data_IF_820615853263
#
_entry.id   IF_820615853263
#
_cell.length_a   1.000
_cell.length_b   1.000
_cell.length_c   1.000
_cell.angle_alpha   90.00
_cell.angle_beta   90.00
_cell.angle_gamma   90.00
#
_symmetry.space_group_name_H-M   'P 1'
#
loop_
_entity.id
_entity.type
_entity.pdbx_description
1 polymer ?
#
# COMPACT_ATOMS: atom_id res chain seq x y z
N UNK A 1 -0.28 -18.96 7.65
CA UNK A 1 0.48 -18.32 8.81
C UNK A 1 0.14 -17.03 8.78
N UNK A 2 0.51 -16.04 7.84
CA UNK A 2 0.35 -14.42 7.56
C UNK A 2 -0.90 -13.94 7.90
N UNK A 3 -1.81 -14.42 7.29
CA UNK A 3 -3.19 -13.63 7.49
C UNK A 3 -3.27 -13.99 8.93
N UNK A 4 -2.76 -14.60 9.46
CA UNK A 4 -2.95 -14.37 11.12
C UNK A 4 -2.14 -13.82 11.99
N UNK A 5 -0.83 -13.17 11.64
CA UNK A 5 -0.34 -11.79 11.65
C UNK A 5 -0.37 -10.79 12.27
N UNK A 6 -1.26 -10.37 10.64
CA UNK A 6 -1.95 -8.81 10.71
C UNK A 6 -2.86 -8.95 11.97
N UNK A 7 -3.46 -10.15 11.42
CA UNK A 7 -5.25 -9.72 12.19
C UNK A 7 -5.06 -9.84 13.94
N UNK A 8 -4.03 -10.50 14.10
CA UNK A 8 -4.59 -10.97 15.47
C UNK A 8 -3.38 -9.96 16.77
N UNK A 9 -2.95 -8.54 15.94
CA UNK A 9 -1.83 -8.28 16.62
C UNK A 9 -1.22 -6.96 16.54
N UNK A 10 -1.61 -6.34 15.04
CA UNK A 10 -1.05 -5.08 14.74
C UNK A 10 0.35 -4.88 15.03
N UNK A 11 1.39 -5.14 13.71
CA UNK A 11 2.35 -4.41 13.87
C UNK A 11 3.32 -3.38 14.83
N UNK A 12 4.03 -3.50 14.90
CA UNK A 12 4.76 -2.29 15.43
C UNK A 12 4.98 -1.04 14.33
N UNK A 13 5.64 -0.04 14.78
CA UNK A 13 5.92 0.25 13.44
C UNK A 13 7.28 0.24 12.67
N UNK A 14 8.42 -0.68 13.21
CA UNK A 14 9.29 -1.13 12.07
C UNK A 14 8.82 -2.56 11.14
N UNK A 15 8.16 -3.04 12.46
CA UNK A 15 7.08 -4.19 11.30
C UNK A 15 6.69 -3.58 10.14
N UNK A 16 5.82 -2.59 10.58
CA UNK A 16 4.89 -1.91 9.42
C UNK A 16 5.92 -1.05 8.06
N UNK A 17 7.14 -0.40 8.47
CA UNK A 17 7.74 -0.12 7.91
C UNK A 17 8.42 -1.08 7.09
N UNK A 18 9.06 -1.94 7.78
CA UNK A 18 9.33 -3.80 6.80
C UNK A 18 8.32 -4.30 5.90
N UNK A 19 7.72 -4.44 6.74
CA UNK A 19 6.28 -5.07 5.86
C UNK A 19 5.94 -3.96 4.37
N UNK A 20 5.64 -2.58 4.26
CA UNK A 20 5.68 -1.84 3.58
C UNK A 20 7.05 -1.69 2.69
N UNK A 21 7.88 -1.45 2.51
CA UNK A 21 9.35 -2.04 2.46
C UNK A 21 9.57 -3.04 1.51
N UNK A 22 9.30 -4.09 1.57
CA UNK A 22 9.62 -5.35 0.89
C UNK A 22 8.15 -5.25 -0.38
N UNK A 23 6.77 -4.35 -0.06
CA UNK A 23 5.99 -4.41 -1.01
C UNK A 23 6.08 -3.77 -2.15
N UNK A 24 6.69 -2.92 -1.68
CA UNK A 24 7.67 -1.65 -2.64
C UNK A 24 8.00 -2.31 -3.52
N UNK A 25 9.57 -2.78 -2.65
CA UNK A 25 10.14 -4.52 -3.52
C UNK A 25 9.80 -4.64 -4.73
N UNK A 26 8.33 -5.48 -4.49
CA UNK A 26 7.54 -5.97 -5.19
C UNK A 26 6.98 -5.46 -6.34
N UNK A 27 6.70 -4.48 -5.79
CA UNK A 27 5.51 -3.09 -6.68
C UNK A 27 7.02 -2.87 -7.70
N UNK A 28 7.50 -1.96 -7.14
CA UNK A 28 8.93 -1.50 -8.11
C UNK A 28 9.44 -2.85 -9.48
N UNK A 29 9.68 -3.63 -9.40
CA UNK A 29 10.07 -5.15 -10.00
C UNK A 29 8.65 -5.73 -10.78
N UNK A 30 7.73 -5.58 -10.57
CA UNK A 30 6.43 -5.64 -11.61
C UNK A 30 6.41 -4.25 -12.39
N UNK A 31 6.21 -3.15 -11.84
CA UNK A 31 6.41 -1.58 -12.73
C UNK A 31 8.02 -1.87 -13.84
N UNK A 32 8.67 -2.18 -13.37
CA UNK A 32 10.14 -2.15 -13.97
C UNK A 32 9.74 -3.30 -15.33
N UNK A 33 8.83 -4.56 -15.03
CA UNK A 33 8.54 -5.24 -16.37
C UNK A 33 7.18 -4.57 -16.71
N UNK A 34 6.74 -3.40 -16.85
CA UNK A 34 5.75 -2.98 -17.12
C UNK A 34 4.31 -3.48 -16.92
N UNK A 35 4.30 -4.34 -15.57
CA UNK A 35 3.38 -5.02 -15.32
C UNK A 35 3.29 -4.14 -13.98
N UNK A 36 1.30 -4.18 -14.17
CA UNK A 36 0.97 -3.36 -13.27
C UNK A 36 -0.17 -4.29 -12.31
N UNK A 37 -0.15 -4.44 -11.34
CA UNK A 37 -0.63 -4.81 -9.88
C UNK A 37 -1.91 -5.00 -10.22
N UNK A 38 -3.04 -3.70 -9.69
CA UNK A 38 -4.11 -3.58 -9.84
C UNK A 38 -4.87 -3.80 -9.10
N UNK A 39 -4.41 -4.87 -7.64
CA UNK A 39 -5.12 -5.20 -6.42
C UNK A 39 -3.94 -5.04 -5.43
N UNK A 40 -3.44 -3.81 -5.41
CA UNK A 40 -2.33 -4.08 -4.26
C UNK A 40 -3.28 -3.74 -3.04
N UNK A 41 -2.59 -5.32 -2.08
CA UNK A 41 -3.60 -5.60 -0.90
C UNK A 41 -2.89 -6.27 -0.24
N UNK A 42 -2.83 -5.92 1.53
CA UNK A 42 -2.06 -7.19 2.62
C UNK A 42 -1.74 -8.25 2.24
N UNK A 43 -3.31 -8.73 1.95
CA UNK A 43 -3.98 -10.11 1.60
C UNK A 43 -3.13 -10.76 0.65
N UNK A 44 -2.53 -10.11 -0.49
CA UNK A 44 -1.62 -10.25 -2.17
C UNK A 44 -0.73 -10.23 -1.17
N UNK A 45 0.52 -10.36 -0.59
CA UNK A 45 1.18 -9.88 -0.12
C UNK A 45 1.90 -11.36 0.92
N UNK A 46 2.63 -12.17 0.37
CA UNK A 46 3.08 -12.83 1.13
C UNK A 46 4.28 -12.67 1.59
N UNK A 47 4.43 -12.46 2.91
CA UNK A 47 5.87 -11.65 3.55
C UNK A 47 6.41 -12.98 3.99
N UNK A 48 7.59 -13.29 3.33
CA UNK A 48 8.63 -13.96 3.11
C UNK A 48 10.20 -13.48 2.80
N UNK A 49 10.99 -14.53 2.81
CA UNK A 49 12.09 -13.91 1.95
C UNK A 49 12.87 -15.08 1.30
N UNK A 50 12.80 -14.54 -0.22
CA UNK A 50 12.51 -12.93 -0.32
C UNK A 50 11.10 -13.12 -0.39
N UNK A 51 10.11 -11.62 -0.19
CA UNK A 51 8.93 -11.21 -0.52
C UNK A 51 8.13 -11.61 -1.92
N UNK A 52 6.95 -12.19 -1.89
CA UNK A 52 6.19 -12.49 -3.24
C UNK A 52 5.20 -11.71 -3.15
N UNK A 53 4.56 -11.15 -3.94
CA UNK A 53 3.22 -10.64 -4.16
C UNK A 53 2.42 -11.50 -5.23
N UNK A 54 0.89 -11.84 -4.75
CA UNK A 54 0.58 -12.67 -5.52
C UNK A 54 -0.86 -12.18 -6.59
N UNK A 55 -1.64 -12.90 -7.26
CA UNK A 55 -3.22 -12.55 -7.38
C UNK A 55 -3.02 -11.42 -8.43
N UNK A 56 -1.90 -12.07 -9.33
CA UNK A 56 -1.74 -11.25 -10.56
C UNK A 56 -2.89 -11.22 -11.71
N UNK A 57 -3.98 -11.82 -11.17
CA UNK A 57 -4.87 -11.29 -11.89
C UNK A 57 -5.47 -9.97 -12.17
N UNK A 58 -5.16 -9.05 -13.12
CA UNK A 58 -5.28 -7.93 -13.34
C UNK A 58 -6.50 -7.17 -13.50
N UNK A 59 -7.62 -7.94 -13.67
CA UNK A 59 -8.64 -7.53 -14.99
C UNK A 59 -9.74 -6.89 -13.64
N UNK A 60 -9.22 -6.60 -12.32
CA UNK A 60 -10.24 -6.90 -11.36
C UNK A 60 -9.66 -5.81 -10.46
N UNK A 61 -9.61 -4.71 -10.10
CA UNK A 61 -9.15 -3.92 -8.80
C UNK A 61 -10.79 -3.93 -7.68
N UNK A 62 -10.26 -4.28 -6.74
CA UNK A 62 -10.98 -4.53 -5.43
C UNK A 62 -11.67 -3.08 -5.40
N UNK A 63 -12.93 -2.79 -5.24
CA UNK A 63 -13.93 -1.72 -5.54
C UNK A 63 -14.15 -0.96 -4.67
N UNK A 64 -13.03 -1.40 -3.41
CA UNK A 64 -12.80 -0.37 -1.90
C UNK A 64 -11.87 0.11 -2.16
N UNK A 65 -11.21 -0.48 -3.36
CA UNK A 65 -9.34 0.59 -3.24
C UNK A 65 -9.23 1.21 -4.86
N UNK A 66 -10.41 1.51 -5.94
CA UNK A 66 -10.05 1.88 -7.09
C UNK A 66 -9.83 3.48 -6.63
N UNK A 67 -8.99 3.75 -7.90
CA UNK A 67 -8.40 5.23 -7.51
C UNK A 67 -9.47 5.84 -8.23
N UNK A 68 -9.55 7.16 -7.85
CA UNK A 68 -10.72 8.22 -8.58
C UNK A 68 -10.41 7.87 -10.26
N UNK A 69 -9.64 8.12 -10.84
CA UNK A 69 -9.44 8.16 -12.07
C UNK A 69 -10.18 7.11 -12.70
N UNK A 70 -10.28 5.41 -11.89
CA UNK A 70 -10.54 4.72 -12.33
C UNK A 70 -12.61 4.49 -12.33
N UNK A 71 -13.15 5.18 -11.27
CA UNK A 71 -14.34 4.76 -11.17
C UNK A 71 -15.09 5.47 -12.28
N UNK A 72 -14.64 5.84 -13.14
CA UNK A 72 -15.75 6.16 -14.60
C UNK A 72 -15.78 4.55 -15.00
N UNK A 73 -14.64 3.99 -15.22
CA UNK A 73 -15.11 2.31 -15.63
C UNK A 73 -15.43 0.92 -15.07
N UNK A 74 -16.91 1.44 -15.27
CA UNK A 74 -17.71 0.65 -13.97
C UNK A 74 -17.97 -0.89 -14.92
N UNK A 75 -17.83 -0.84 -16.43
CA UNK A 75 -17.73 -2.18 -16.80
C UNK A 75 -15.82 -2.18 -16.66
N UNK A 76 -16.03 -4.16 -16.11
CA UNK A 76 -14.72 -4.78 -16.05
C UNK A 76 -14.07 -4.88 -17.83
N UNK A 77 -13.53 -3.93 -17.86
CA UNK A 77 -12.98 -3.54 -19.29
C UNK A 77 -11.33 -3.71 -18.64
N UNK A 78 -10.58 -4.02 -19.86
CA UNK A 78 -9.15 -4.36 -19.91
C UNK A 78 -8.38 -3.83 -19.16
N UNK A 79 -7.21 -3.37 -18.41
CA UNK A 79 -6.53 -2.61 -17.74
C UNK A 79 -5.99 -1.54 -18.20
N UNK A 80 -6.89 -1.09 -19.44
CA UNK A 80 -6.07 0.11 -20.45
C UNK A 80 -6.15 1.15 -19.47
N UNK A 81 -6.92 1.68 -18.54
CA UNK A 81 -6.34 3.30 -17.49
C UNK A 81 -5.87 2.78 -16.77
N UNK A 82 -5.47 2.14 -16.08
CA UNK A 82 -4.57 1.51 -14.93
C UNK A 82 -3.20 2.18 -15.18
N UNK A 83 -2.66 2.69 -14.33
CA UNK A 83 -1.10 3.09 -14.34
C UNK A 83 -0.65 3.05 -13.03
N UNK A 84 0.72 3.23 -12.92
CA UNK A 84 1.63 3.04 -11.92
C UNK A 84 1.28 3.84 -10.34
N UNK A 85 0.92 4.77 -11.26
CA UNK A 85 -0.12 5.88 -10.12
C UNK A 85 -1.08 5.37 -9.45
N UNK A 86 -2.29 4.68 -10.42
CA UNK A 86 -3.06 3.69 -9.35
C UNK A 86 -2.74 2.68 -8.61
N UNK A 87 -1.59 1.73 -8.62
CA UNK A 87 -1.06 0.72 -7.70
C UNK A 87 -0.79 1.71 -6.40
N UNK A 88 0.18 2.99 -6.42
CA UNK A 88 0.46 3.59 -5.49
C UNK A 88 -0.87 4.11 -4.63
N UNK A 89 -1.94 4.68 -5.28
CA UNK A 89 -3.27 4.94 -4.29
C UNK A 89 -3.74 3.44 -3.78
N UNK A 90 -3.80 2.57 -4.06
CA UNK A 90 -4.09 1.36 -3.42
C UNK A 90 -2.69 0.73 -2.52
N UNK A 91 -1.38 1.07 -1.86
CA UNK A 91 -0.79 1.56 -1.80
C UNK A 91 -1.22 2.16 0.20
N UNK A 92 -1.80 2.96 -0.41
CA UNK A 92 -2.15 3.88 1.06
C UNK A 92 -3.41 2.78 1.82
N UNK A 93 -4.13 1.90 0.85
CA UNK A 93 -5.03 1.39 1.95
C UNK A 93 -4.00 0.14 2.11
N UNK A 94 -3.36 -0.93 1.75
CA UNK A 94 -2.24 -1.02 2.17
C UNK A 94 -1.22 -0.93 3.68
N UNK A 95 -1.42 0.44 3.60
CA UNK A 95 -1.31 1.23 4.81
C UNK A 95 -2.59 0.92 5.95
N UNK A 96 -3.24 1.57 5.65
CA UNK A 96 -4.69 1.67 6.70
C UNK A 96 -4.70 -0.10 7.18
N UNK A 97 -4.47 -0.93 6.17
CA UNK A 97 -4.99 -2.10 6.52
C UNK A 97 -3.76 -2.78 7.96
N UNK A 98 -2.26 -2.08 7.46
CA UNK A 98 -1.63 -2.56 8.28
C UNK A 98 -2.29 -2.08 10.05
N UNK A 99 -2.57 -1.00 9.81
CA UNK A 99 -3.06 -0.16 11.20
C UNK A 99 -4.76 -1.03 11.95
N UNK A 100 -5.48 -0.84 10.85
CA UNK A 100 -7.14 -1.42 11.22
C UNK A 100 -7.19 -2.68 11.52
N UNK A 101 -6.30 -3.76 10.65
CA UNK A 101 -6.23 -5.00 10.78
C UNK A 101 -7.38 -5.94 9.53
N UNK A 102 -8.14 -4.93 9.33
CA UNK A 102 -9.28 -5.24 8.64
C UNK A 102 -9.37 -5.48 7.05
N UNK A 103 -10.38 -5.09 6.16
CA UNK A 103 -10.40 -5.19 4.79
C UNK A 103 -11.28 -4.34 4.48
N UNK A 104 -10.82 -2.97 3.64
CA UNK A 104 -11.16 -1.90 3.29
C UNK A 104 -12.77 -2.04 3.01
N UNK A 105 -13.56 -0.75 2.98
CA UNK A 105 -15.02 -1.02 2.24
C UNK A 105 -15.27 0.09 2.00
N UNK A 106 -16.42 0.23 1.02
CA UNK A 106 -16.96 1.10 -0.23
C UNK A 106 -16.89 2.51 0.40
N UNK A 107 -17.43 2.45 2.24
CA UNK A 107 -18.24 3.62 2.52
C UNK A 107 -17.34 4.11 3.88
N UNK A 108 -16.51 3.27 4.12
CA UNK A 108 -15.87 3.56 5.81
C UNK A 108 -15.15 4.23 5.48
N UNK A 109 -14.78 5.41 6.50
CA UNK A 109 -13.81 6.88 6.49
C UNK A 109 -12.21 5.50 7.19
N UNK A 110 -11.29 5.72 6.22
CA UNK A 110 -10.16 5.01 6.52
C UNK A 110 -9.20 6.36 7.46
N UNK A 111 -9.00 5.91 8.81
CA UNK A 111 -8.00 6.57 9.27
C UNK A 111 -6.65 5.95 9.43
N UNK A 112 -5.99 6.53 9.89
CA UNK A 112 -4.40 5.86 10.03
C UNK A 112 -3.49 7.02 10.92
N UNK A 113 -2.89 6.57 11.78
CA UNK A 113 -2.38 7.16 12.98
C UNK A 113 -1.15 7.53 12.51
N UNK A 114 -0.34 8.61 13.18
CA UNK A 114 1.23 9.15 12.74
C UNK A 114 2.09 8.18 13.28
N UNK A 115 2.96 7.59 12.72
CA UNK A 115 3.79 8.47 11.71
C UNK A 115 2.97 7.89 10.55
N UNK A 116 1.99 7.46 10.00
CA UNK A 116 1.92 7.23 8.74
C UNK A 116 1.23 7.82 7.35
N UNK A 117 0.14 9.31 8.33
CA UNK A 117 -0.79 9.63 8.16
C UNK A 117 -0.59 10.72 6.82
N UNK A 118 0.51 11.15 6.89
CA UNK A 118 1.11 12.50 5.65
C UNK A 118 1.56 11.11 4.29
N UNK A 119 2.46 10.44 4.61
CA UNK A 119 1.98 9.21 3.81
C UNK A 119 0.97 8.38 3.28
N UNK A 120 0.28 8.36 3.98
CA UNK A 120 -1.15 7.70 3.62
C UNK A 120 -1.78 8.89 2.47
N UNK A 121 -2.06 9.64 2.93
CA UNK A 121 -2.79 11.22 2.31
C UNK A 121 -2.17 11.36 0.99
N UNK A 122 -0.78 11.55 1.05
CA UNK A 122 -0.29 11.90 -0.24
C UNK A 122 0.33 10.47 -1.55
N UNK A 123 -0.06 9.28 -1.10
CA UNK A 123 -0.87 8.29 -1.83
C UNK A 123 -2.45 8.39 -2.14
N UNK A 124 -3.03 9.02 -1.54
CA UNK A 124 -4.26 8.98 -1.79
C UNK A 124 -5.02 10.38 -2.56
N UNK A 125 -3.60 11.46 -3.30
CA UNK A 125 -4.15 12.34 -3.64
C UNK A 125 -4.88 12.16 -4.83
N UNK A 126 -6.42 12.85 -5.33
CA UNK A 126 -7.16 12.75 -6.21
C UNK A 126 -6.48 12.35 -7.45
N UNK A 127 -5.91 13.51 -8.24
CA UNK A 127 -4.92 13.81 -9.12
C UNK A 127 -3.90 12.68 -9.35
N UNK A 128 -3.81 11.72 -10.21
CA UNK A 128 -2.28 11.00 -10.13
C UNK A 128 -1.01 11.32 -9.99
N UNK A 129 -1.08 12.47 -10.97
CA UNK A 129 0.21 13.43 -10.90
C UNK A 129 1.14 13.53 -9.67
N UNK A 130 0.15 13.97 -8.51
CA UNK A 130 -0.06 14.62 -7.36
C UNK A 130 0.25 13.75 -6.27
N UNK A 131 0.39 11.88 -6.85
CA UNK A 131 0.86 11.29 -6.09
C UNK A 131 2.11 10.87 -6.01
N UNK A 132 3.08 10.30 -4.62
CA UNK A 132 4.09 9.65 -4.58
C UNK A 132 4.81 8.71 -5.45
N UNK A 133 6.01 8.94 -6.43
CA UNK A 133 6.98 7.96 -6.75
C UNK A 133 7.12 6.61 -5.93
N UNK A 134 7.43 5.36 -6.12
CA UNK A 134 8.06 4.08 -4.92
C UNK A 134 9.09 4.71 -4.49
N UNK A 135 10.18 5.64 -5.31
CA UNK A 135 12.01 6.29 -4.51
C UNK A 135 11.06 7.14 -3.27
N UNK A 136 10.41 7.31 -3.75
CA UNK A 136 9.82 8.77 -2.79
C UNK A 136 9.61 8.91 -1.55
N UNK A 137 8.26 7.32 -1.51
CA UNK A 137 7.78 6.46 -0.71
C UNK A 137 8.63 6.26 0.42
N UNK A 138 9.73 5.37 -0.04
CA UNK A 138 11.25 4.61 0.25
C UNK A 138 11.85 5.90 1.28
N UNK A 139 12.05 7.21 0.98
CA UNK A 139 12.51 7.96 1.45
C UNK A 139 11.42 8.81 2.44
N UNK A 140 10.14 9.01 2.46
CA UNK A 140 9.57 9.13 3.81
C UNK A 140 9.67 7.98 4.46
N UNK A 141 9.76 6.61 4.28
CA UNK A 141 9.59 5.34 5.42
C UNK A 141 10.88 5.56 6.26
N UNK A 142 12.04 6.26 5.15
CA UNK A 142 13.26 6.19 6.18
C UNK A 142 13.25 7.38 7.16
N UNK A 143 12.55 8.27 6.82
CA UNK A 143 12.15 9.64 7.75
C UNK A 143 11.49 8.95 8.44
N UNK A 144 10.13 8.30 8.98
CA UNK A 144 9.56 7.82 9.56
C UNK A 144 10.63 6.66 10.26
N UNK A 145 11.53 5.79 10.39
CA UNK A 145 12.40 5.00 11.04
C UNK A 145 13.51 5.59 11.67
N UNK A 146 13.43 7.24 11.29
CA UNK A 146 14.57 8.13 11.94
C UNK A 146 13.79 8.46 13.56
N UNK A 147 13.31 9.08 12.91
CA UNK A 147 12.35 9.31 13.61
C UNK A 147 11.39 9.09 15.06
N UNK A 148 11.34 7.52 15.31
CA UNK A 148 10.94 6.39 15.89
C UNK A 148 12.37 5.92 16.79
N UNK A 149 13.73 6.06 15.97
CA UNK A 149 14.94 5.91 17.34
C UNK A 149 14.98 6.95 18.03
N UNK A 150 14.39 8.08 17.71
CA UNK A 150 15.09 9.76 18.52
C UNK A 150 14.13 9.77 19.37
N UNK A 151 12.79 9.06 19.53
CA UNK A 151 11.89 8.93 20.42
C UNK A 151 11.57 7.93 21.19
N UNK A 152 12.70 7.01 21.76
CA UNK A 152 13.29 6.33 22.86
C UNK A 152 14.06 6.90 23.31
N UNK A 153 13.69 6.92 24.87
CA UNK A 153 14.30 7.41 26.45
C UNK A 153 15.92 6.63 26.41
N UNK A 154 16.39 6.86 26.16
CA UNK A 154 17.94 6.46 26.96
C UNK A 154 17.98 6.30 28.13
N UNK A 155 18.47 4.90 28.24
CA UNK A 155 18.18 4.22 29.77
C UNK A 155 19.72 4.90 30.63
#
# INVERSE_FOLDING_TARGET
MFDHVCRCRGGTVDDKINWLGQMLDCLQALHDLGILHCDVLLRNMLFSDPPVICDLESNCTSLAITAPELVSCRVRTPTSNHNVASDIYAVAFAIWQMHSCDNPRIFEVQVVPYPFTDLYNWCQQPDPADRPTIAQIRVALSAIAHDTKDSTPQS
#
